data_IF_065760811504
#
_entry.id   IF_065760811504
#
_cell.length_a   1.000
_cell.length_b   1.000
_cell.length_c   1.000
_cell.angle_alpha   90.00
_cell.angle_beta   90.00
_cell.angle_gamma   90.00
#
_symmetry.space_group_name_H-M   'P 1'
#
loop_
_entity.id
_entity.type
_entity.pdbx_description
1 polymer ?
#
# COMPACT_ATOMS: atom_id res chain seq x y z
N UNK A 1 32.65 5.15 19.96
CA UNK A 1 31.43 6.15 20.46
C UNK A 1 30.47 6.30 19.53
N UNK A 2 29.48 5.30 19.93
CA UNK A 2 28.41 5.12 18.42
C UNK A 2 27.23 6.16 18.34
N UNK A 3 27.35 6.97 17.42
CA UNK A 3 26.42 7.98 17.28
C UNK A 3 25.13 6.97 16.38
N UNK A 4 23.98 7.54 17.12
CA UNK A 4 23.02 6.62 16.42
C UNK A 4 22.20 7.22 15.28
N UNK A 5 22.34 6.84 13.85
CA UNK A 5 21.35 7.13 13.02
C UNK A 5 20.42 7.52 13.62
N UNK A 6 20.51 8.83 12.74
CA UNK A 6 18.44 9.52 12.94
C UNK A 6 17.77 8.35 12.07
N UNK A 7 16.84 7.96 12.98
CA UNK A 7 15.48 7.52 12.40
C UNK A 7 14.66 8.28 11.85
N UNK A 8 14.44 8.36 10.45
CA UNK A 8 13.09 9.79 10.00
C UNK A 8 12.52 8.88 9.02
N UNK A 9 12.57 7.21 9.10
CA UNK A 9 11.74 6.07 8.58
C UNK A 9 10.47 6.11 9.23
N UNK A 10 9.76 6.94 10.53
CA UNK A 10 8.57 6.37 11.18
C UNK A 10 7.49 7.10 11.02
N UNK A 11 7.74 8.28 9.92
CA UNK A 11 6.74 9.24 9.91
C UNK A 11 5.81 9.05 8.66
N UNK A 12 6.62 8.99 7.47
CA UNK A 12 6.36 8.62 6.00
C UNK A 12 5.74 7.61 5.93
N UNK A 13 6.21 6.31 6.62
CA UNK A 13 5.15 5.17 6.53
C UNK A 13 3.42 5.30 7.07
N UNK A 14 3.64 5.79 8.67
CA UNK A 14 2.31 6.33 8.96
C UNK A 14 1.17 6.79 8.23
N UNK A 15 1.77 7.62 7.34
CA UNK A 15 1.13 8.77 6.79
C UNK A 15 0.58 7.74 5.43
N UNK A 16 1.65 7.16 4.61
CA UNK A 16 1.01 6.29 3.60
C UNK A 16 0.20 4.98 4.31
N UNK A 17 0.18 4.43 4.92
CA UNK A 17 -1.08 3.67 6.02
C UNK A 17 -2.09 4.03 5.73
N UNK A 18 -2.34 5.55 6.21
CA UNK A 18 -3.44 6.41 6.09
C UNK A 18 -4.21 6.13 4.60
N UNK A 19 -3.17 6.64 3.65
CA UNK A 19 -3.48 7.04 2.10
C UNK A 19 -4.23 5.43 2.00
N UNK A 20 -3.09 4.75 1.54
CA UNK A 20 -3.42 3.13 1.37
C UNK A 20 -4.72 2.56 2.21
N UNK A 21 -5.11 2.81 3.38
CA UNK A 21 -6.50 2.40 3.94
C UNK A 21 -7.52 3.10 3.35
N UNK A 22 -7.72 4.28 2.96
CA UNK A 22 -8.68 5.21 2.54
C UNK A 22 -9.15 4.18 0.93
N UNK A 23 -7.85 4.81 0.38
CA UNK A 23 -7.70 3.81 -0.80
C UNK A 23 -8.57 1.92 -1.01
N UNK A 24 -8.39 1.44 0.39
CA UNK A 24 -8.76 0.06 0.28
C UNK A 24 -10.50 0.75 0.41
N UNK A 25 -10.44 1.39 1.39
CA UNK A 25 -12.32 1.53 1.68
C UNK A 25 -12.90 2.00 0.53
N UNK A 26 -12.58 2.80 -0.44
CA UNK A 26 -12.72 3.27 -1.23
C UNK A 26 -13.22 2.46 -2.68
N UNK A 27 -11.85 1.47 -2.54
CA UNK A 27 -12.17 0.36 -3.63
C UNK A 27 -13.23 -0.48 -3.15
N UNK A 28 -13.20 -1.09 -1.85
CA UNK A 28 -14.32 -2.06 -1.55
C UNK A 28 -15.59 -1.37 -1.95
N UNK A 29 -16.06 -0.02 -1.15
CA UNK A 29 -17.52 0.81 -1.94
C UNK A 29 -17.99 0.92 -3.44
N UNK A 30 -16.69 0.52 -4.06
CA UNK A 30 -17.10 0.55 -5.61
C UNK A 30 -17.40 -0.75 -5.84
N UNK A 31 -17.01 -1.91 -5.41
CA UNK A 31 -17.22 -3.12 -5.83
C UNK A 31 -16.24 -3.69 -6.13
N UNK A 32 -14.59 -2.97 -5.92
CA UNK A 32 -13.64 -4.43 -5.99
C UNK A 32 -13.08 -5.09 -4.95
N UNK A 33 -12.72 -6.44 -4.50
CA UNK A 33 -12.18 -7.12 -3.88
C UNK A 33 -10.68 -6.64 -3.54
N UNK A 34 -10.40 -6.56 -2.68
CA UNK A 34 -8.78 -6.76 -2.08
C UNK A 34 -8.22 -7.92 -1.92
N UNK A 35 -7.39 -8.63 -2.73
CA UNK A 35 -6.72 -9.25 -2.76
C UNK A 35 -5.23 -9.64 -1.88
N UNK A 36 -4.18 -8.22 -2.32
CA UNK A 36 -3.45 -8.01 -1.07
C UNK A 36 -3.00 -6.87 -0.80
N UNK A 37 -2.22 -6.28 0.51
CA UNK A 37 -1.78 -4.86 0.20
C UNK A 37 -0.23 -4.85 1.01
N UNK A 38 0.44 -4.32 0.43
CA UNK A 38 2.17 -3.83 0.80
C UNK A 38 2.74 -5.77 0.23
N UNK A 39 2.01 -5.53 -1.00
CA UNK A 39 2.77 -6.68 -2.03
C UNK A 39 3.99 -6.50 -1.90
N UNK A 40 5.23 -7.02 -1.84
CA UNK A 40 6.93 -7.29 -1.76
C UNK A 40 7.17 -8.62 -2.50
N UNK A 41 7.78 -8.37 -4.08
CA UNK A 41 8.49 -9.74 -4.04
C UNK A 41 9.84 -9.20 -5.07
N UNK A 42 11.03 -10.12 -5.48
CA UNK A 42 11.97 -9.68 -5.82
C UNK A 42 12.35 -8.94 -7.30
N UNK A 43 11.29 -8.80 -7.47
CA UNK A 43 10.50 -7.56 -8.65
C UNK A 43 10.25 -6.41 -8.42
N UNK A 44 9.93 -5.87 -7.23
CA UNK A 44 8.87 -4.84 -6.78
C UNK A 44 7.85 -4.73 -5.80
N UNK A 45 7.80 -3.83 -5.73
CA UNK A 45 6.64 -3.42 -4.59
C UNK A 45 5.02 -3.10 -5.05
N UNK A 46 4.28 -3.34 -4.53
CA UNK A 46 2.37 -2.53 -4.77
C UNK A 46 1.90 -2.46 -4.04
N UNK A 47 1.64 -1.27 -3.19
CA UNK A 47 0.89 -1.08 -2.92
C UNK A 47 -0.86 -1.68 -2.52
N UNK A 48 -1.13 -2.13 -3.32
CA UNK A 48 -2.71 -2.96 -3.53
C UNK A 48 -3.07 -3.34 -4.89
N UNK A 49 -3.23 -5.19 -4.28
CA UNK A 49 -3.39 -5.95 -5.50
C UNK A 49 -5.38 -5.88 -5.33
N UNK A 50 -6.37 -5.50 -6.20
CA UNK A 50 -7.32 -5.91 -6.78
C UNK A 50 -7.67 -6.38 -7.85
N UNK A 51 -9.50 -7.12 -7.50
CA UNK A 51 -9.97 -7.96 -8.53
C UNK A 51 -11.34 -6.43 -8.54
N UNK A 52 -11.47 -6.29 -10.14
CA UNK A 52 -12.72 -5.74 -10.62
C UNK A 52 -12.87 -6.68 -11.89
N UNK A 53 -14.01 -7.74 -11.31
CA UNK A 53 -14.78 -8.84 -12.62
C UNK A 53 -13.35 -9.40 -12.43
N UNK A 54 -13.40 -9.50 -13.95
CA UNK A 54 -12.36 -10.40 -14.52
C UNK A 54 -10.81 -9.35 -14.84
N UNK A 55 -11.01 -8.46 -14.25
CA UNK A 55 -9.20 -7.99 -13.93
C UNK A 55 -8.77 -8.26 -13.01
N UNK A 56 -7.17 -8.23 -12.98
CA UNK A 56 -6.29 -7.84 -11.71
C UNK A 56 -6.15 -6.50 -12.14
N UNK A 57 -6.00 -5.90 -10.83
CA UNK A 57 -6.17 -4.42 -11.09
C UNK A 57 -4.78 -3.91 -10.05
N UNK A 58 -3.57 -3.03 -10.41
CA UNK A 58 -2.73 -2.92 -9.58
C UNK A 58 -2.82 -1.47 -9.15
N UNK A 59 -2.69 -1.06 -7.58
CA UNK A 59 -2.81 0.02 -7.52
C UNK A 59 -1.90 0.98 -6.92
N UNK A 60 -1.22 2.00 -7.05
CA UNK A 60 -0.19 2.68 -6.27
C UNK A 60 -0.74 4.12 -5.79
N UNK A 61 -0.57 4.20 -4.74
CA UNK A 61 -1.37 5.43 -4.11
C UNK A 61 -0.40 6.12 -3.25
N UNK A 62 -0.84 7.83 -3.48
CA UNK A 62 0.03 9.14 -3.07
C UNK A 62 -0.61 10.12 -2.49
#
# INVERSE_FOLDING_TARGET
MDKPLKTNLNNKRKVGDKGESKAVDYLLSIGYQILERNFYSRYGEIDIIAKDNNSIVFVEVK
#
